data_IF_611092825337
#
_entry.id   IF_611092825337
#
_cell.length_a   1.000
_cell.length_b   1.000
_cell.length_c   1.000
_cell.angle_alpha   90.00
_cell.angle_beta   90.00
_cell.angle_gamma   90.00
#
_symmetry.space_group_name_H-M   'P 1'
#
loop_
_entity.id
_entity.type
_entity.pdbx_description
1 polymer ?
#
# COMPACT_ATOMS: atom_id res chain seq x y z
N UNK A 1 3.15 6.67 13.61
CA UNK A 1 2.48 7.22 14.79
C UNK A 1 1.14 7.55 13.94
N UNK A 2 -0.02 7.92 15.51
CA UNK A 2 -1.29 9.11 14.91
C UNK A 2 -0.80 9.73 13.90
N UNK A 3 -1.80 10.16 12.73
CA UNK A 3 -1.40 11.00 11.94
C UNK A 3 -0.90 11.12 10.32
N UNK A 4 0.41 9.93 11.23
CA UNK A 4 1.30 9.95 9.74
C UNK A 4 1.30 9.25 8.69
N UNK A 5 1.75 9.64 7.53
CA UNK A 5 1.79 8.75 6.64
C UNK A 5 3.13 8.19 6.68
N UNK A 6 3.33 7.03 6.20
CA UNK A 6 4.41 5.84 5.95
C UNK A 6 4.41 5.47 4.43
N UNK A 7 5.65 4.82 4.05
CA UNK A 7 5.29 3.78 2.88
C UNK A 7 5.65 3.09 3.63
N UNK A 8 4.68 1.47 3.13
CA UNK A 8 5.25 0.12 4.06
C UNK A 8 5.70 -0.19 2.29
N UNK A 9 7.11 -1.13 2.82
CA UNK A 9 7.60 -2.09 1.89
C UNK A 9 6.82 -2.95 1.96
N UNK A 10 6.78 -3.87 0.56
CA UNK A 10 6.39 -4.63 0.03
C UNK A 10 7.55 -5.80 -0.32
N UNK A 11 8.59 -5.74 -0.60
CA UNK A 11 10.10 -6.35 -0.98
C UNK A 11 10.07 -6.81 -2.32
N UNK A 12 8.79 -6.16 -3.15
CA UNK A 12 8.67 -6.93 -4.50
C UNK A 12 8.62 -5.80 -5.71
N UNK A 13 8.95 -6.44 -6.65
CA UNK A 13 9.02 -5.60 -8.27
C UNK A 13 8.10 -6.44 -9.00
N UNK A 14 7.41 -5.61 -10.24
CA UNK A 14 6.62 -6.20 -11.19
C UNK A 14 7.01 -5.67 -12.72
N UNK A 15 7.02 -6.85 -13.22
CA UNK A 15 7.47 -6.73 -14.55
C UNK A 15 5.89 -7.19 -15.13
N UNK A 16 5.50 -6.31 -16.30
CA UNK A 16 4.44 -5.61 -16.75
C UNK A 16 4.77 -5.65 -18.43
N UNK A 17 3.50 -6.24 -19.46
CA UNK A 17 3.41 -5.84 -20.66
C UNK A 17 3.23 -4.30 -20.93
N UNK A 18 3.77 -3.53 -21.50
CA UNK A 18 3.66 -2.04 -22.37
C UNK A 18 1.83 -1.42 -21.50
N UNK A 19 1.12 -1.77 -21.90
CA UNK A 19 -0.32 -1.32 -21.55
C UNK A 19 -1.00 -2.07 -20.47
N UNK A 20 0.01 -2.68 -19.81
CA UNK A 20 -0.91 -3.47 -18.35
C UNK A 20 -0.56 -2.54 -17.15
N UNK A 21 -1.14 -2.11 -16.38
CA UNK A 21 -1.20 -1.21 -14.81
C UNK A 21 -1.68 -2.29 -13.88
N UNK A 22 -1.03 -2.26 -12.95
CA UNK A 22 -1.11 -2.58 -11.77
C UNK A 22 -1.97 -1.64 -10.42
N UNK A 23 -3.17 -2.04 -10.36
CA UNK A 23 -3.58 -1.41 -9.49
C UNK A 23 -3.53 -1.82 -7.57
N UNK A 24 -2.76 -1.08 -6.73
CA UNK A 24 -2.88 -0.61 -5.34
C UNK A 24 -4.02 -0.64 -4.81
N UNK A 25 -4.99 -1.54 -4.18
CA UNK A 25 -5.96 -0.84 -3.62
C UNK A 25 -6.46 -0.74 -2.22
N UNK A 26 -6.64 -0.43 -1.19
CA UNK A 26 -6.67 -0.78 0.46
C UNK A 26 -7.54 -1.76 0.71
N UNK A 27 -7.32 -2.73 1.37
CA UNK A 27 -7.99 -3.07 2.03
C UNK A 27 -9.51 -2.93 2.75
N UNK A 28 -10.78 -3.00 2.40
CA UNK A 28 -11.78 -3.06 3.25
C UNK A 28 -11.89 -3.19 4.73
N UNK A 29 -10.92 -3.87 5.45
CA UNK A 29 -10.88 -4.06 6.90
C UNK A 29 -9.69 -3.22 7.43
N UNK A 30 -8.89 -2.54 6.50
CA UNK A 30 -7.86 -1.43 7.15
C UNK A 30 -8.27 -0.29 7.88
N UNK A 31 -9.32 0.38 7.08
CA UNK A 31 -9.71 1.82 7.92
C UNK A 31 -10.63 1.31 9.39
N UNK A 32 -11.24 0.61 9.36
CA UNK A 32 -12.16 -0.01 10.56
C UNK A 32 -11.79 -0.93 11.11
N UNK A 33 -10.85 -1.90 11.29
CA UNK A 33 -10.59 -2.91 12.23
C UNK A 33 -9.05 -2.45 12.53
N UNK A 34 -8.13 -1.59 11.98
CA UNK A 34 -6.82 -1.17 12.25
C UNK A 34 -6.58 0.42 12.16
N UNK A 35 -7.52 0.94 11.46
CA UNK A 35 -7.36 2.98 11.73
C UNK A 35 -6.25 2.48 10.53
N UNK A 36 -5.58 1.82 9.10
CA UNK A 36 -5.27 2.55 8.35
C UNK A 36 -5.66 3.03 7.40
N UNK A 37 -5.15 3.58 6.21
CA UNK A 37 -6.05 4.09 4.98
C UNK A 37 -4.73 3.94 4.25
N UNK A 38 -5.00 3.78 2.88
CA UNK A 38 -4.21 4.08 1.53
C UNK A 38 -4.30 5.32 1.08
N UNK A 39 -3.41 6.08 1.26
CA UNK A 39 -3.71 7.49 1.21
C UNK A 39 -3.52 8.11 -0.27
N UNK A 40 -2.66 7.15 -0.95
CA UNK A 40 -3.04 7.79 -2.59
C UNK A 40 -4.59 7.56 -2.83
N UNK A 41 -5.52 6.65 -2.25
CA UNK A 41 -6.24 6.27 -2.30
C UNK A 41 -6.39 4.89 -3.22
N UNK A 42 -5.75 4.87 -4.62
CA UNK A 42 -4.99 4.10 -5.58
C UNK A 42 -3.68 4.43 -5.84
N UNK A 43 -2.71 3.41 -5.60
CA UNK A 43 -2.03 3.54 -6.43
C UNK A 43 -1.71 2.63 -7.20
N UNK A 44 -1.43 3.69 -8.72
CA UNK A 44 -0.79 3.02 -9.92
C UNK A 44 0.60 2.82 -10.07
N UNK A 45 0.89 1.64 -10.59
CA UNK A 45 2.23 1.04 -10.89
C UNK A 45 2.30 0.33 -12.61
N UNK A 46 3.07 1.93 -13.00
CA UNK A 46 3.42 1.64 -14.54
C UNK A 46 3.97 0.45 -15.05
N UNK A 47 4.09 0.06 -16.06
CA UNK A 47 5.30 -0.54 -16.39
C UNK A 47 6.51 -0.71 -16.56
N UNK A 48 6.79 0.44 -16.51
CA UNK A 48 8.37 1.43 -16.51
C UNK A 48 8.73 1.75 -15.07
N UNK A 49 7.81 1.20 -14.13
CA UNK A 49 8.52 1.40 -12.56
C UNK A 49 9.36 0.27 -12.31
N UNK A 50 9.64 -0.71 -13.46
CA UNK A 50 10.48 -2.13 -13.31
C UNK A 50 11.69 -1.72 -13.48
N UNK A 51 12.63 -1.70 -12.56
CA UNK A 51 12.79 -2.93 -11.65
C UNK A 51 12.46 -2.23 -10.21
N UNK A 52 11.98 -1.07 -9.72
CA UNK A 52 11.57 -0.31 -8.33
C UNK A 52 10.42 -1.46 -7.92
N UNK A 53 10.96 -1.18 -6.83
CA UNK A 53 10.22 -1.61 -5.32
C UNK A 53 8.55 -1.13 -5.34
N UNK A 54 7.29 -1.49 -5.25
CA UNK A 54 6.14 -0.93 -5.58
C UNK A 54 5.66 -0.74 -3.61
N UNK A 55 5.01 0.23 -2.83
CA UNK A 55 5.40 0.66 -1.99
C UNK A 55 3.60 0.71 -1.71
N UNK A 56 2.97 0.85 -0.64
CA UNK A 56 1.82 0.91 -0.17
C UNK A 56 1.78 2.69 1.01
N UNK A 57 1.10 3.69 0.38
CA UNK A 57 1.50 4.69 1.17
C UNK A 57 0.35 4.77 2.38
N UNK A 58 0.60 4.41 3.60
CA UNK A 58 -1.00 4.47 4.35
C UNK A 58 -0.54 5.58 5.25
N UNK A 59 -2.23 6.05 6.00
CA UNK A 59 -2.26 6.95 6.85
C UNK A 59 -2.59 5.89 7.84
N UNK A 60 -1.98 6.90 9.25
CA UNK A 60 -2.71 5.84 10.67
C UNK A 60 -3.80 7.10 10.97
N UNK A 61 -4.86 7.00 10.56
CA UNK A 61 -6.15 7.37 11.19
C UNK A 61 -7.04 7.64 12.47
N UNK A 62 -5.94 6.55 13.44
CA UNK A 62 -6.30 6.65 14.74
C UNK A 62 -5.26 7.30 15.85
N UNK A 63 -5.75 7.52 17.18
CA UNK A 63 -5.12 8.78 18.06
C UNK A 63 -4.19 7.58 18.84
N UNK A 64 -3.27 6.51 17.91
CA UNK A 64 -2.67 5.47 18.63
C UNK A 64 -1.70 5.08 17.58
N UNK A 65 -0.57 4.59 18.48
CA UNK A 65 0.37 3.98 17.30
C UNK A 65 -0.43 2.49 17.11
N UNK A 66 -0.03 2.31 15.41
CA UNK A 66 -0.28 1.00 15.07
C UNK A 66 0.78 0.21 14.44
N UNK A 67 0.76 -0.82 14.65
CA UNK A 67 2.09 -1.63 14.25
C UNK A 67 1.63 -2.59 12.71
N UNK A 68 1.98 -2.45 11.82
CA UNK A 68 2.38 -3.42 10.61
C UNK A 68 3.52 -4.71 10.95
N UNK A 69 3.03 -5.82 10.93
CA UNK A 69 4.25 -7.07 11.05
C UNK A 69 4.48 -7.33 10.19
N UNK A 70 5.44 -7.83 9.77
CA UNK A 70 6.21 -8.72 8.56
C UNK A 70 5.14 -9.76 7.90
N UNK A 71 5.05 -9.84 6.59
CA UNK A 71 4.14 -10.69 5.77
C UNK A 71 2.45 -10.33 6.47
N UNK A 72 2.37 -9.21 7.55
CA UNK A 72 0.85 -8.48 7.31
C UNK A 72 -0.14 -8.03 6.26
N UNK A 73 -0.76 -9.16 5.68
CA UNK A 73 -1.70 -8.76 4.02
C UNK A 73 -2.53 -6.54 4.62
N UNK A 74 -1.70 -5.95 3.83
CA UNK A 74 -2.56 -4.33 4.08
C UNK A 74 -3.02 -4.02 3.07
N UNK A 75 -2.82 -4.14 1.68
CA UNK A 75 -3.01 -3.99 0.12
C UNK A 75 -4.02 -5.29 -0.53
N UNK A 76 -4.00 -5.17 -1.98
CA UNK A 76 -4.46 -5.82 -2.98
C UNK A 76 -4.34 -5.05 -4.23
N UNK A 77 -3.26 -5.97 -5.01
CA UNK A 77 -3.47 -5.89 -6.70
C UNK A 77 -4.44 -5.93 -7.08
N UNK A 78 -4.87 -4.94 -8.29
CA UNK A 78 -5.37 -6.19 -9.75
C UNK A 78 -4.85 -5.87 -10.64
#
# INVERSE_FOLDING_TARGET
>A
QPGEIKLVSTGLAVQMEQDDVMLLIDRSSNPRKRGLVLSNSVGVIDHDYFPSEFMGMFTNITDKPVTIEAGQRIMQAV
#
